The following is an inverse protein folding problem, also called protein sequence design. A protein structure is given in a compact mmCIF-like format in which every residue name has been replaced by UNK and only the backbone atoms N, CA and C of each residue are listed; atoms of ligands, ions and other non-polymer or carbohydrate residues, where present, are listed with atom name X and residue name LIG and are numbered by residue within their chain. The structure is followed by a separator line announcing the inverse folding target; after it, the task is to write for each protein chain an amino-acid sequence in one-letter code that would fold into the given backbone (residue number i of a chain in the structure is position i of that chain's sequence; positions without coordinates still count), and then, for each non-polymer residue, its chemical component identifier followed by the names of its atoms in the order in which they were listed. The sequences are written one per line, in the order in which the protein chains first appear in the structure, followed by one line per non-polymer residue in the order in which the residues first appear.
data_IF_774702472838
#
_entry.id   IF_774702472838
#
_cell.length_a   1.000
_cell.length_b   1.000
_cell.length_c   1.000
_cell.angle_alpha   90.00
_cell.angle_beta   90.00
_cell.angle_gamma   90.00
#
_symmetry.space_group_name_H-M   'P 1'
#
loop_
_entity.id
_entity.type
_entity.pdbx_description
1 polymer ?
#
# COMPACT_ATOMS: atom_id res chain seq x y z
N UNK A 1 14.55 10.21 16.22
CA UNK A 1 13.16 10.29 15.18
C UNK A 1 14.02 9.87 13.66
N UNK A 2 13.33 9.27 12.99
CA UNK A 2 13.33 8.74 11.50
C UNK A 2 13.39 9.82 10.60
N UNK A 3 14.75 9.51 9.56
CA UNK A 3 14.69 10.43 8.89
C UNK A 3 14.84 9.38 7.50
N UNK A 4 13.28 10.04 6.79
CA UNK A 4 13.41 9.33 5.78
C UNK A 4 14.00 8.79 5.12
N UNK A 5 14.56 10.30 4.44
CA UNK A 5 16.00 10.52 3.11
C UNK A 5 17.03 9.95 2.96
N UNK A 6 17.25 9.63 4.58
CA UNK A 6 18.76 8.64 4.77
C UNK A 6 18.40 7.71 5.28
N UNK A 7 17.03 7.02 5.72
CA UNK A 7 16.85 6.07 6.14
C UNK A 7 17.43 5.45 7.14
N UNK A 8 17.59 6.42 8.26
CA UNK A 8 18.39 6.36 9.43
C UNK A 8 17.56 6.77 10.60
N UNK A 9 17.70 6.70 11.88
CA UNK A 9 17.01 7.04 13.41
C UNK A 9 18.05 7.83 13.71
N UNK A 10 17.71 9.44 13.77
CA UNK A 10 18.51 10.24 14.51
C UNK A 10 17.75 10.52 15.91
N UNK A 11 18.46 11.23 16.95
CA UNK A 11 18.14 11.40 18.44
C UNK A 11 16.94 12.50 18.13
N UNK A 12 16.56 13.08 19.10
CA UNK A 12 14.90 13.73 19.17
C UNK A 12 16.13 15.51 19.32
N UNK A 13 15.04 15.85 18.84
CA UNK A 13 15.58 17.58 18.12
C UNK A 13 14.56 18.20 17.95
N UNK A 14 14.64 19.66 17.82
CA UNK A 14 13.70 20.90 16.80
C UNK A 14 13.39 20.41 15.64
N UNK A 15 13.87 19.36 14.66
CA UNK A 15 13.59 19.28 13.58
C UNK A 15 12.38 18.24 14.09
N UNK A 16 12.00 17.89 15.17
CA UNK A 16 10.68 16.73 14.88
C UNK A 16 9.26 17.13 14.93
N UNK A 17 8.33 16.58 14.01
CA UNK A 17 7.60 16.77 13.19
C UNK A 17 6.13 17.05 14.08
N UNK A 18 5.81 18.40 13.76
CA UNK A 18 4.57 19.01 14.52
C UNK A 18 3.87 18.37 15.06
N UNK A 19 3.60 16.98 13.77
CA UNK A 19 2.27 16.16 14.56
C UNK A 19 2.97 14.94 15.34
N UNK A 20 3.99 14.66 15.81
CA UNK A 20 4.62 14.46 16.73
C UNK A 20 3.77 14.12 18.51
N UNK A 21 2.76 15.05 18.76
CA UNK A 21 1.97 15.49 19.79
C UNK A 21 0.58 14.61 19.70
N UNK A 22 0.42 14.54 18.49
CA UNK A 22 -1.38 14.09 18.10
C UNK A 22 -1.37 12.88 17.69
N UNK A 23 -0.08 12.87 16.74
CA UNK A 23 -0.36 11.56 16.05
C UNK A 23 0.99 10.51 16.35
N UNK A 24 1.65 11.12 17.26
CA UNK A 24 2.79 9.56 17.53
C UNK A 24 3.87 9.75 16.55
N UNK A 25 3.44 11.00 15.47
CA UNK A 25 4.89 10.85 14.08
C UNK A 25 6.29 10.96 15.31
N UNK A 26 6.89 9.83 14.48
CA UNK A 26 8.48 10.06 14.58
C UNK A 26 9.66 10.35 13.77
N UNK A 27 8.93 10.67 12.22
CA UNK A 27 9.57 11.38 11.76
C UNK A 27 10.27 12.92 11.62
N UNK A 28 11.45 13.19 10.79
CA UNK A 28 11.77 14.55 10.89
C UNK A 28 11.04 15.41 9.94
N UNK A 29 11.23 16.68 10.39
CA UNK A 29 10.16 17.53 9.59
C UNK A 29 10.96 18.10 8.35
N UNK A 30 10.18 18.31 6.98
CA UNK A 30 10.76 18.75 6.02
C UNK A 30 10.39 20.41 5.94
N UNK A 31 11.49 21.30 5.50
CA UNK A 31 10.82 22.62 5.25
C UNK A 31 10.68 23.06 6.66
N UNK A 32 10.17 24.83 6.60
CA UNK A 32 9.70 25.81 7.48
C UNK A 32 8.15 25.34 8.12
N UNK A 33 7.50 24.77 7.99
CA UNK A 33 5.93 24.34 8.02
C UNK A 33 5.88 23.11 9.20
N UNK A 34 7.10 23.05 9.68
CA UNK A 34 7.10 21.73 10.96
C UNK A 34 6.86 20.57 10.43
N UNK A 35 5.83 19.95 9.03
CA UNK A 35 5.93 18.91 8.91
C UNK A 35 6.70 17.98 8.19
N UNK A 36 6.84 16.74 8.79
CA UNK A 36 7.28 15.38 7.98
C UNK A 36 7.41 15.45 6.32
N UNK A 37 7.79 14.58 5.76
CA UNK A 37 7.41 14.42 4.12
C UNK A 37 6.14 13.94 4.31
N UNK A 38 6.02 12.53 5.16
CA UNK A 38 4.47 11.92 5.13
C UNK A 38 3.38 13.32 5.88
N UNK A 39 3.16 13.70 6.99
CA UNK A 39 2.25 14.36 7.58
C UNK A 39 1.98 15.66 6.57
N UNK A 40 3.08 16.31 5.78
CA UNK A 40 2.69 17.73 5.02
C UNK A 40 1.79 17.02 3.34
N UNK A 41 1.79 15.31 3.12
CA UNK A 41 1.28 15.20 1.93
C UNK A 41 -0.83 15.19 1.93
N UNK A 42 -0.80 14.95 4.00
CA UNK A 42 -2.07 15.19 4.14
C UNK A 42 -2.71 16.52 3.64
N UNK A 43 -3.52 16.52 2.47
CA UNK A 43 -4.10 18.45 2.91
C UNK A 43 -5.90 18.50 3.32
N UNK A 44 -6.32 16.87 3.59
CA UNK A 44 -7.61 16.91 4.25
C UNK A 44 -7.11 16.21 5.38
N UNK A 45 -7.37 16.66 6.52
CA UNK A 45 -7.50 15.91 8.10
C UNK A 45 -8.90 14.86 8.45
N UNK A 46 -9.07 14.13 8.80
CA UNK A 46 -10.89 13.82 9.27
C UNK A 46 -11.39 14.34 10.21
N UNK A 47 -12.54 14.47 9.78
CA UNK A 47 -13.52 14.88 11.28
C UNK A 47 -12.91 13.95 12.61
N UNK A 48 -12.97 14.55 13.79
CA UNK A 48 -12.51 14.09 15.04
C UNK A 48 -13.44 13.59 15.73
N UNK A 49 -15.10 13.83 15.24
CA UNK A 49 -16.32 14.10 16.49
C UNK A 49 -16.90 12.35 16.77
N UNK A 50 -15.88 11.59 16.31
CA UNK A 50 -16.23 10.19 17.13
C UNK A 50 -15.06 10.49 18.05
N UNK A 51 -15.38 9.39 18.76
CA UNK A 51 -14.64 9.38 19.76
C UNK A 51 -12.89 8.38 20.18
N UNK A 52 -13.57 7.40 18.62
CA UNK A 52 -12.95 6.70 18.26
C UNK A 52 -11.70 7.54 17.41
N UNK A 53 -12.22 8.25 16.38
CA UNK A 53 -11.27 8.96 14.67
C UNK A 53 -10.13 9.46 15.71
N UNK A 54 -9.42 9.93 16.35
CA UNK A 54 -8.24 10.74 16.79
C UNK A 54 -7.12 9.29 16.73
N UNK A 55 -7.12 8.07 17.34
CA UNK A 55 -6.80 7.04 17.62
C UNK A 55 -6.53 5.85 16.02
N UNK A 56 -8.07 6.23 15.24
CA UNK A 56 -8.09 5.55 13.89
C UNK A 56 -7.07 6.38 13.16
N UNK A 57 -7.08 7.90 13.22
CA UNK A 57 -5.98 8.92 12.24
C UNK A 57 -4.92 8.30 12.30
N UNK A 58 -4.33 8.16 13.77
CA UNK A 58 -2.92 7.93 14.15
C UNK A 58 -2.85 6.71 13.36
N UNK A 59 -3.29 5.67 13.40
CA UNK A 59 -3.02 4.26 12.59
C UNK A 59 -2.76 4.35 11.61
N UNK A 60 -3.91 5.01 10.74
CA UNK A 60 -3.88 5.66 9.15
C UNK A 60 -2.58 6.57 9.03
N UNK A 61 -2.21 7.77 9.42
CA UNK A 61 -0.77 8.23 9.64
C UNK A 61 0.18 7.31 9.46
N UNK A 62 0.62 6.41 10.23
CA UNK A 62 1.46 5.44 10.76
C UNK A 62 1.46 4.70 9.58
N UNK A 63 0.28 3.87 9.05
CA UNK A 63 0.53 3.35 7.51
C UNK A 63 0.89 3.79 6.84
N UNK A 64 0.18 4.91 6.51
CA UNK A 64 0.79 5.95 5.51
C UNK A 64 2.54 5.82 5.37
N UNK A 65 2.71 5.87 6.21
CA UNK A 65 4.72 6.11 6.50
C UNK A 65 4.80 5.12 5.90
N UNK A 66 4.94 3.71 6.76
CA UNK A 66 5.11 2.75 6.46
C UNK A 66 5.22 2.45 4.59
N UNK A 67 3.92 2.20 4.12
CA UNK A 67 3.83 2.76 2.37
C UNK A 67 4.70 3.21 1.98
N UNK A 68 4.75 4.78 2.59
CA UNK A 68 6.27 5.71 1.63
C UNK A 68 7.46 5.24 2.22
N UNK A 69 7.56 5.05 3.17
CA UNK A 69 8.99 4.66 3.39
C UNK A 69 9.81 3.70 2.42
N UNK A 70 8.57 2.47 2.16
CA UNK A 70 9.00 1.27 1.04
C UNK A 70 9.18 1.68 -0.02
N UNK A 71 8.64 3.25 -0.68
CA UNK A 71 8.40 3.66 -1.97
C UNK A 71 10.14 4.77 -2.41
N UNK A 72 10.35 5.51 -1.09
CA UNK A 72 11.12 6.43 -0.83
C UNK A 72 12.77 4.90 -1.02
N UNK A 73 12.31 3.72 -0.23
CA UNK A 73 14.11 3.18 -0.53
C UNK A 73 14.17 2.25 -2.27
N UNK A 74 12.63 2.92 -2.98
CA UNK A 74 12.85 2.20 -4.33
C UNK A 74 13.37 3.68 -5.17
N UNK A 75 13.45 4.90 -4.65
CA UNK A 75 13.88 5.59 -5.51
C UNK A 75 12.89 6.90 -5.80
N UNK A 76 11.46 6.28 -5.63
CA UNK A 76 10.36 7.40 -5.55
C UNK A 76 10.40 8.56 -4.36
N UNK A 77 9.73 9.76 -4.83
CA UNK A 77 9.67 11.07 -4.21
C UNK A 77 10.67 11.50 -4.08
N UNK A 78 12.15 11.12 -4.38
CA UNK A 78 13.75 12.03 -4.24
C UNK A 78 13.87 12.75 -4.87
N UNK A 79 14.07 13.79 -4.10
CA UNK A 79 14.20 15.27 -4.87
C UNK A 79 13.14 15.98 -4.69
N UNK A 80 13.98 17.95 -4.65
CA UNK A 80 13.12 18.69 -4.34
C UNK A 80 11.46 18.69 -5.21
N UNK A 81 11.63 18.09 -6.43
CA UNK A 81 10.47 18.67 -7.56
C UNK A 81 9.83 17.13 -7.76
N UNK A 82 9.85 16.51 -7.22
CA UNK A 82 9.27 14.98 -6.84
C UNK A 82 7.82 15.01 -6.76
N UNK A 83 6.93 14.91 -7.56
CA UNK A 83 5.42 14.57 -7.51
C UNK A 83 5.34 14.17 -6.47
N UNK A 84 4.32 14.98 -5.22
CA UNK A 84 4.03 14.52 -4.44
C UNK A 84 2.59 13.52 -4.43
N UNK A 85 2.18 12.47 -3.86
CA UNK A 85 0.97 12.17 -3.64
C UNK A 85 0.17 13.06 -2.64
N UNK A 86 -0.99 13.45 -2.80
CA UNK A 86 -1.58 14.20 -2.16
C UNK A 86 -2.96 13.35 -1.43
N UNK A 87 -3.41 13.57 0.26
CA UNK A 87 -4.10 12.36 0.79
C UNK A 87 -5.18 13.47 1.61
N UNK A 88 -6.44 12.74 0.97
CA UNK A 88 -7.30 12.99 1.80
C UNK A 88 -8.04 12.23 2.92
N UNK A 89 -7.70 12.19 4.42
CA UNK A 89 -8.34 11.03 5.37
C UNK A 89 -9.72 11.26 5.58
N UNK A 90 -10.67 10.55 5.81
CA UNK A 90 -11.97 10.95 5.93
C UNK A 90 -12.42 10.18 7.05
N UNK A 91 -13.54 10.36 7.60
CA UNK A 91 -14.11 9.33 8.70
C UNK A 91 -15.46 9.26 8.11
N UNK A 92 -16.31 7.76 8.43
CA UNK A 92 -17.46 8.06 8.13
C UNK A 92 -18.08 8.35 9.22
N UNK A 93 -17.47 9.05 10.24
CA UNK A 93 -19.27 8.95 11.51
C UNK A 93 -18.49 10.32 11.51
N UNK A 94 -19.32 11.74 11.31
CA UNK A 94 -19.10 13.00 11.71
C UNK A 94 -20.62 13.85 12.15
N UNK A 95 -20.28 14.23 13.53
CA UNK A 95 -21.17 14.83 14.14
C UNK A 95 -22.50 13.86 14.09
N UNK A 96 -22.60 12.95 14.82
CA UNK A 96 -23.62 11.40 14.65
C UNK A 96 -23.69 11.01 13.89
N UNK A 97 -23.86 11.74 12.66
CA UNK A 97 -24.55 11.20 11.40
C UNK A 97 -23.40 10.03 10.77
N UNK A 98 -23.93 9.23 9.69
CA UNK A 98 -22.79 8.42 9.63
C UNK A 98 -23.15 8.53 7.60
N UNK A 99 -21.71 8.74 7.24
CA UNK A 99 -21.79 8.64 5.51
C UNK A 99 -20.95 7.75 5.10
N UNK A 100 -20.92 7.47 3.83
CA UNK A 100 -20.52 6.55 3.06
C UNK A 100 -19.03 7.44 2.50
N UNK A 101 -17.72 6.96 3.11
CA UNK A 101 -16.77 7.24 2.09
C UNK A 101 -15.94 6.08 1.22
N UNK A 102 -15.96 6.62 0.06
CA UNK A 102 -15.40 6.08 -1.28
C UNK A 102 -13.90 6.20 -1.23
N UNK A 103 -13.10 5.18 -0.96
CA UNK A 103 -11.68 5.03 -1.48
C UNK A 103 -11.26 5.17 -2.62
N UNK A 104 -10.25 5.71 -3.13
CA UNK A 104 -9.96 5.72 -4.22
C UNK A 104 -8.45 6.46 -4.48
N UNK A 105 -8.71 6.40 -6.14
CA UNK A 105 -7.36 7.78 -6.30
C UNK A 105 -7.85 8.09 -7.72
N UNK A 106 -7.18 9.26 -7.67
CA UNK A 106 -8.59 10.49 -8.41
C UNK A 106 -7.17 11.64 -9.26
N UNK A 107 -6.36 11.52 -10.21
CA UNK A 107 -5.61 12.41 -10.56
C UNK A 107 -4.46 13.15 -9.81
N UNK A 108 -3.86 12.41 -9.23
CA UNK A 108 -3.22 12.71 -8.02
C UNK A 108 -3.95 12.82 -6.66
N UNK A 109 -4.66 12.70 -6.54
CA UNK A 109 -5.32 12.51 -5.03
C UNK A 109 -5.72 11.23 -4.56
N UNK A 110 -5.59 10.93 -3.67
CA UNK A 110 -5.84 9.57 -2.69
C UNK A 110 -6.55 9.88 -1.76
N UNK A 111 -7.87 9.50 -1.51
CA UNK A 111 -9.00 9.55 -0.46
C UNK A 111 -8.75 8.32 0.52
N UNK A 112 -8.79 8.49 1.01
CA UNK A 112 -8.22 7.10 2.06
C UNK A 112 -9.58 7.23 2.81
N UNK A 113 -10.13 6.36 3.93
CA UNK A 113 -11.00 5.86 4.87
C UNK A 113 -10.23 5.57 6.38
N UNK A 114 -10.44 6.51 7.36
CA UNK A 114 -9.74 6.01 8.74
C UNK A 114 -10.45 4.86 9.09
N UNK A 115 -11.75 4.40 8.76
CA UNK A 115 -11.86 3.59 9.51
C UNK A 115 -11.11 2.06 9.07
N UNK A 116 -10.57 1.99 7.94
CA UNK A 116 -9.29 0.80 7.76
C UNK A 116 -8.54 0.45 8.47
N UNK A 117 -8.25 1.20 9.55
CA UNK A 117 -7.69 0.82 10.90
C UNK A 117 -8.22 0.34 12.01
N UNK A 118 -9.55 -0.05 11.58
CA UNK A 118 -10.49 -0.33 13.00
C UNK A 118 -10.19 -1.84 12.95
N UNK A 119 -9.91 -2.25 13.93
CA UNK A 119 -9.28 -3.44 14.75
C UNK A 119 -11.04 -4.34 14.36
N UNK A 120 -12.03 -3.57 14.66
CA UNK A 120 -13.35 -4.68 15.07
C UNK A 120 -14.02 -4.71 13.38
N UNK A 121 -13.64 -3.67 12.49
CA UNK A 121 -13.70 -3.83 10.91
C UNK A 121 -12.71 -5.05 10.56
N UNK A 122 -12.16 -4.89 10.54
CA UNK A 122 -11.12 -5.91 10.22
C UNK A 122 -11.48 -7.18 10.61
N UNK A 123 -11.52 -7.52 11.73
CA UNK A 123 -12.44 -8.94 12.49
C UNK A 123 -13.52 -9.35 11.79
N UNK A 124 -14.22 -8.08 11.47
CA UNK A 124 -15.63 -8.39 10.57
C UNK A 124 -15.80 -8.52 9.00
N UNK A 125 -14.63 -8.13 8.59
CA UNK A 125 -14.51 -8.19 7.34
C UNK A 125 -13.57 -9.92 7.18
N UNK A 126 -12.77 -10.30 7.78
CA UNK A 126 -12.17 -11.62 8.12
C UNK A 126 -13.45 -12.74 8.37
N UNK A 127 -14.51 -12.34 8.87
CA UNK A 127 -15.53 -13.17 9.14
C UNK A 127 -16.52 -13.25 7.52
N UNK A 128 -16.76 -12.24 7.22
CA UNK A 128 -17.86 -12.16 5.86
C UNK A 128 -17.34 -12.25 4.37
N UNK A 129 -15.98 -11.67 3.95
CA UNK A 129 -15.63 -12.02 2.87
C UNK A 129 -14.28 -12.73 2.07
N UNK A 130 -13.89 -13.36 3.05
CA UNK A 130 -12.52 -14.47 3.00
C UNK A 130 -11.42 -13.36 2.53
N UNK A 131 -11.24 -12.11 2.54
CA UNK A 131 -10.36 -11.20 2.12
C UNK A 131 -9.01 -11.18 3.26
N UNK A 132 -8.21 -11.97 3.37
CA UNK A 132 -7.33 -12.10 4.32
C UNK A 132 -5.95 -11.19 4.61
N UNK A 133 -6.08 -10.49 3.73
CA UNK A 133 -4.61 -9.40 3.84
C UNK A 133 -5.44 -7.71 3.84
N UNK A 134 -6.68 -7.67 4.08
CA UNK A 134 -6.85 -6.44 4.02
C UNK A 134 -6.73 -5.27 5.57
N UNK A 135 -5.76 -4.65 5.12
CA UNK A 135 -5.25 -3.69 6.13
C UNK A 135 -5.02 -2.41 5.42
N UNK A 136 -4.70 -1.87 6.74
CA UNK A 136 -4.35 -0.25 6.86
C UNK A 136 -3.52 0.17 4.96
N UNK A 137 -2.07 -0.62 5.92
CA UNK A 137 -1.21 -0.25 5.09
C UNK A 137 -1.27 -1.20 3.95
N UNK A 138 -1.75 -2.40 3.19
CA UNK A 138 -2.39 -2.79 1.96
C UNK A 138 -3.44 -2.06 1.67
N UNK A 139 -3.81 -1.07 1.94
CA UNK A 139 -5.17 -0.29 1.51
C UNK A 139 -4.37 1.28 0.79
N UNK A 140 -3.35 1.96 1.71
CA UNK A 140 -2.39 2.87 1.40
C UNK A 140 -1.56 2.02 0.23
N UNK A 141 -1.31 0.93 0.75
CA UNK A 141 -0.16 0.84 -1.18
C UNK A 141 -1.31 0.39 -2.13
N UNK A 142 -2.19 0.18 -2.13
CA UNK A 142 -3.32 -0.01 -3.22
C UNK A 142 -3.77 1.31 -4.11
N UNK A 143 -3.46 1.94 -3.20
CA UNK A 143 -3.95 3.60 -3.97
C UNK A 143 -3.08 3.98 -4.48
N UNK A 144 -1.74 4.00 -3.82
CA UNK A 144 -0.43 4.65 -4.12
C UNK A 144 -0.10 3.41 -5.79
N UNK A 145 -0.44 2.51 -5.57
CA UNK A 145 -0.49 1.64 -6.49
C UNK A 145 -1.29 2.27 -7.89
N UNK A 146 -2.06 2.85 -7.68
CA UNK A 146 -2.86 3.98 -8.66
C UNK A 146 -2.28 4.82 -9.03
N UNK A 147 -1.58 5.46 -8.22
CA UNK A 147 -0.77 7.04 -8.48
C UNK A 147 0.42 6.54 -9.07
N UNK A 148 0.80 5.57 -8.68
CA UNK A 148 1.98 4.84 -9.72
C UNK A 148 1.60 4.84 -10.99
N UNK A 149 0.97 4.28 -11.09
CA UNK A 149 0.45 3.46 -12.11
C UNK A 149 0.64 4.75 -13.36
N UNK A 150 -0.23 5.81 -13.16
CA UNK A 150 -0.09 7.20 -13.91
C UNK A 150 0.95 7.56 -14.14
N UNK A 151 1.56 7.96 -12.89
CA UNK A 151 3.43 8.42 -13.48
C UNK A 151 4.09 7.55 -14.35
N UNK A 152 4.41 6.35 -14.39
CA UNK A 152 4.64 5.15 -14.96
C UNK A 152 4.29 5.33 -16.51
N UNK A 153 3.24 5.24 -16.45
CA UNK A 153 2.56 5.59 -18.12
C UNK A 153 2.68 7.04 -18.56
N UNK A 154 3.00 7.71 -17.68
CA UNK A 154 3.84 8.89 -18.65
C UNK A 154 4.87 9.13 -18.28
N UNK A 155 6.03 8.33 -17.88
CA UNK A 155 7.21 8.63 -17.87
C UNK A 155 8.46 7.21 -18.74
N UNK A 156 7.53 6.51 -18.78
CA UNK A 156 8.08 5.50 -19.25
C UNK A 156 7.42 4.53 -20.57
N UNK A 157 7.64 4.90 -21.87
CA UNK A 157 6.87 4.38 -22.89
C UNK A 157 6.72 3.24 -23.20
N UNK A 158 7.80 2.17 -22.30
CA UNK A 158 7.70 0.88 -22.46
C UNK A 158 6.30 0.39 -21.61
N UNK A 159 5.90 1.23 -20.22
CA UNK A 159 5.61 0.24 -19.43
C UNK A 159 3.84 0.28 -20.05
N UNK A 160 3.04 0.91 -20.27
CA UNK A 160 1.61 0.99 -21.33
C UNK A 160 1.70 -0.56 -22.15
N UNK A 161 2.58 -0.67 -23.00
CA UNK A 161 2.64 -1.67 -23.70
C UNK A 161 2.67 -3.09 -22.94
N UNK A 162 3.44 -3.60 -22.31
CA UNK A 162 3.75 -4.11 -21.46
C UNK A 162 3.35 -5.31 -20.32
N UNK A 163 2.54 -3.63 -19.56
CA UNK A 163 1.95 -4.04 -19.05
C UNK A 163 0.08 -4.36 -19.85
N UNK A 164 -0.52 -4.15 -20.91
CA UNK A 164 -1.68 -4.65 -21.81
C UNK A 164 -1.25 -5.96 -21.89
N UNK A 165 0.29 -6.54 -22.46
CA UNK A 165 0.14 -7.88 -22.28
C UNK A 165 0.65 -8.67 -21.06
N UNK A 166 0.35 -8.37 -20.14
CA UNK A 166 0.73 -9.00 -18.97
C UNK A 166 -0.78 -8.80 -18.08
N UNK A 167 -1.44 -7.95 -17.99
CA UNK A 167 -2.47 -7.71 -16.78
C UNK A 167 -3.61 -7.40 -17.58
N UNK A 168 -3.86 -7.10 -19.21
CA UNK A 168 -5.23 -7.02 -19.99
C UNK A 168 -5.07 -5.70 -19.85
N UNK A 169 -5.92 -5.14 -21.02
CA UNK A 169 -6.24 -3.65 -21.48
C UNK A 169 -7.06 -2.59 -20.30
N UNK A 170 -6.18 -1.85 -19.80
CA UNK A 170 -6.92 -0.94 -18.72
C UNK A 170 -8.23 0.10 -19.08
N UNK A 171 -8.24 0.08 -20.38
CA UNK A 171 -8.55 0.91 -21.02
C UNK A 171 -10.42 0.67 -21.24
N UNK A 172 -10.45 -0.71 -20.80
CA UNK A 172 -11.71 -1.28 -20.50
C UNK A 172 -12.30 -0.39 -19.74
N UNK A 173 -14.36 0.17 -19.66
CA UNK A 173 -14.93 0.70 -18.71
C UNK A 173 -15.21 -0.30 -17.47
N UNK A 174 -14.75 0.98 -16.89
CA UNK A 174 -13.83 0.18 -15.28
C UNK A 174 -15.23 0.45 -14.31
N UNK A 175 -16.53 1.06 -14.74
CA UNK A 175 -17.84 0.83 -14.02
C UNK A 175 -18.40 -0.53 -14.49
N UNK A 176 -18.46 -0.98 -15.67
CA UNK A 176 -19.04 -2.24 -16.65
C UNK A 176 -18.44 -3.23 -15.80
N UNK A 177 -17.04 -2.99 -15.62
CA UNK A 177 -16.17 -3.89 -15.13
C UNK A 177 -16.18 -4.44 -13.83
N UNK A 178 -16.36 -3.36 -13.15
CA UNK A 178 -16.86 -3.47 -11.57
C UNK A 178 -18.15 -4.21 -11.93
N UNK A 179 -18.87 -3.34 -12.43
CA UNK A 179 -20.71 -4.16 -12.34
C UNK A 179 -20.53 -5.76 -12.41
N UNK A 180 -19.94 -6.00 -13.61
CA UNK A 180 -19.86 -7.31 -14.13
C UNK A 180 -19.11 -8.15 -12.59
N UNK A 181 -18.47 -8.00 -11.98
CA UNK A 181 -17.45 -8.78 -11.06
C UNK A 181 -18.26 -8.62 -9.75
N UNK A 182 -19.07 -7.87 -9.60
CA UNK A 182 -20.09 -7.83 -8.36
C UNK A 182 -21.16 -8.51 -8.40
N UNK A 183 -21.42 -8.83 -9.77
CA UNK A 183 -22.74 -9.98 -10.07
C UNK A 183 -22.17 -11.48 -10.26
N UNK A 184 -21.09 -11.88 -10.67
CA UNK A 184 -20.72 -13.52 -11.24
C UNK A 184 -19.08 -13.34 -10.44
N UNK A 185 -18.29 -12.83 -9.80
CA UNK A 185 -17.43 -12.75 -9.09
C UNK A 185 -16.39 -13.30 -10.26
N UNK A 186 -15.41 -13.87 -10.07
CA UNK A 186 -14.24 -14.08 -10.24
C UNK A 186 -14.35 -15.09 -11.10
N UNK A 187 -13.48 -15.45 -12.10
CA UNK A 187 -13.93 -16.70 -12.68
C UNK A 187 -13.40 -17.81 -12.43
N UNK A 188 -13.28 -19.09 -12.64
CA UNK A 188 -12.46 -20.52 -12.53
C UNK A 188 -11.59 -20.44 -12.74
N UNK A 189 -10.53 -20.86 -11.49
CA UNK A 189 -8.80 -20.81 -12.24
C UNK A 189 -8.71 -19.33 -11.94
N UNK A 190 -8.93 -18.41 -11.26
CA UNK A 190 -8.65 -17.21 -11.32
C UNK A 190 -7.15 -17.03 -10.46
N UNK A 191 -6.69 -17.64 -9.36
CA UNK A 191 -5.71 -18.42 -8.52
C UNK A 191 -4.29 -18.39 -9.15
N UNK A 192 -4.61 -19.22 -10.44
CA UNK A 192 -3.31 -19.17 -11.40
C UNK A 192 -2.39 -18.09 -12.38
N UNK A 193 -3.39 -16.99 -12.12
CA UNK A 193 -3.05 -14.98 -12.75
C UNK A 193 -3.11 -14.37 -12.15
N UNK A 194 -4.05 -14.16 -11.16
CA UNK A 194 -4.43 -13.37 -9.86
C UNK A 194 -3.72 -13.41 -8.77
N UNK A 195 -3.66 -12.42 -7.88
CA UNK A 195 -2.71 -12.41 -6.53
C UNK A 195 -4.14 -12.69 -5.42
N UNK A 196 -5.22 -11.64 -5.86
CA UNK A 196 -6.49 -11.65 -5.07
C UNK A 196 -7.97 -12.07 -6.02
N UNK A 197 -9.05 -12.49 -5.89
CA UNK A 197 -10.26 -12.61 -6.17
C UNK A 197 -10.76 -11.11 -6.84
N UNK A 198 -10.34 -9.72 -5.91
CA UNK A 198 -10.52 -8.49 -6.48
C UNK A 198 -9.38 -7.81 -7.23
N UNK A 199 -8.56 -8.32 -8.00
CA UNK A 199 -7.99 -8.35 -8.99
C UNK A 199 -8.51 -9.05 -9.98
N UNK A 200 -9.15 -9.57 -10.58
CA UNK A 200 -9.73 -9.97 -11.53
C UNK A 200 -11.01 -8.85 -12.04
N UNK A 201 -11.70 -8.33 -11.04
CA UNK A 201 -12.57 -7.17 -11.48
C UNK A 201 -12.09 -5.85 -12.54
N UNK A 202 -10.89 -5.57 -12.33
CA UNK A 202 -10.51 -4.76 -13.55
C UNK A 202 -8.56 -4.66 -14.05
N UNK A 203 -8.16 -4.51 -14.90
CA UNK A 203 -6.32 -4.41 -15.10
C UNK A 203 -5.95 -3.70 -13.93
N UNK A 204 -6.54 -2.37 -14.08
CA UNK A 204 -6.40 -1.60 -13.13
C UNK A 204 -6.17 -1.71 -11.49
N UNK A 205 -6.97 -2.49 -11.08
CA UNK A 205 -6.98 -3.74 -10.05
C UNK A 205 -6.15 -4.71 -9.47
N UNK A 206 -6.36 -5.82 -10.39
CA UNK A 206 -4.73 -6.09 -11.23
C UNK A 206 -3.21 -5.91 -10.40
N UNK A 207 -2.84 -4.62 -11.37
CA UNK A 207 -1.83 -3.74 -10.96
C UNK A 207 -2.07 -3.40 -9.24
N UNK A 208 -3.27 -2.65 -8.98
CA UNK A 208 -3.40 -2.13 -7.55
C UNK A 208 -2.66 -3.47 -6.40
N UNK A 209 -3.44 -4.13 -6.93
CA UNK A 209 -3.13 -5.79 -5.85
C UNK A 209 -1.82 -6.46 -6.14
N UNK A 210 -1.75 -6.41 -7.18
CA UNK A 210 -0.28 -7.04 -7.39
C UNK A 210 0.60 -6.01 -6.60
N UNK A 211 1.05 -4.71 -7.38
CA UNK A 211 2.09 -3.62 -6.60
C UNK A 211 1.66 -3.78 -4.95
N UNK A 212 0.60 -3.33 -4.61
CA UNK A 212 0.07 -3.36 -3.26
C UNK A 212 1.26 -4.96 -2.31
N UNK A 213 0.81 -5.92 -2.75
CA UNK A 213 1.81 -7.63 -2.69
C UNK A 213 3.39 -7.56 -2.91
N UNK A 214 3.62 -6.54 -3.91
CA UNK A 214 4.80 -6.77 -4.00
C UNK A 214 5.52 -6.49 -2.77
N UNK A 215 4.87 -4.77 -2.32
CA UNK A 215 5.64 -3.89 -1.67
C UNK A 215 5.73 -4.85 -0.07
N UNK A 216 4.29 -5.83 -0.24
CA UNK A 216 4.52 -6.30 1.43
C UNK A 216 5.68 -7.11 1.10
N UNK A 217 5.58 -8.32 0.67
CA UNK A 217 6.93 -9.14 0.28
C UNK A 217 8.03 -8.38 0.53
N UNK A 218 8.48 -7.49 -0.27
CA UNK A 218 9.53 -6.38 -0.06
C UNK A 218 9.90 -6.06 1.12
N UNK A 219 8.89 -5.39 1.56
CA UNK A 219 9.19 -4.80 3.33
C UNK A 219 9.59 -6.06 4.42
N UNK A 220 8.88 -6.85 4.07
CA UNK A 220 9.08 -8.14 4.89
C UNK A 220 10.77 -8.91 4.55
N UNK A 221 10.96 -8.74 3.29
CA UNK A 221 12.35 -9.21 2.96
C UNK A 221 13.77 -8.24 3.72
N UNK A 222 12.86 -6.92 3.39
CA UNK A 222 14.17 -5.68 3.78
C UNK A 222 13.66 -5.93 5.60
N UNK A 223 12.99 -6.14 6.82
CA UNK A 223 12.77 -6.25 7.57
C UNK A 223 13.62 -8.09 8.03
N UNK A 224 13.64 -9.24 7.50
CA UNK A 224 14.12 -10.25 7.48
C UNK A 224 15.70 -9.80 7.64
N UNK A 225 16.35 -9.25 6.12
CA UNK A 225 17.78 -8.91 6.15
C UNK A 225 18.42 -7.90 7.37
N UNK A 226 17.78 -7.26 7.66
CA UNK A 226 17.81 -6.39 8.53
C UNK A 226 18.11 -7.05 9.80
N UNK A 227 17.63 -8.00 10.27
CA UNK A 227 17.53 -9.18 11.41
C UNK A 227 18.82 -10.23 11.08
N UNK A 228 19.71 -9.78 10.03
CA UNK A 228 19.97 -11.07 9.48
C UNK A 228 19.47 -12.56 9.62
N UNK A 229 18.20 -12.77 9.10
CA UNK A 229 17.77 -13.60 8.47
C UNK A 229 18.51 -14.75 7.67
N UNK A 230 18.66 -15.28 7.23
CA UNK A 230 18.71 -16.26 5.91
C UNK A 230 17.61 -16.06 5.26
N UNK A 231 18.14 -15.57 3.59
CA UNK A 231 16.70 -15.90 3.11
C UNK A 231 17.38 -16.78 1.45
N UNK A 232 16.39 -17.41 1.36
CA UNK A 232 16.56 -18.53 0.12
C UNK A 232 16.33 -17.62 -1.32
N UNK A 233 16.33 -17.92 -2.14
CA UNK A 233 16.26 -17.89 -3.12
C UNK A 233 17.17 -17.21 -4.08
N UNK A 234 16.71 -17.12 -5.98
CA UNK A 234 17.90 -16.56 -6.70
C UNK A 234 17.33 -15.24 -7.41
N UNK A 235 16.12 -14.59 -7.02
CA UNK A 235 15.61 -13.36 -6.97
C UNK A 235 15.04 -12.59 -5.70
N UNK A 236 15.36 -11.28 -5.46
CA UNK A 236 14.77 -10.40 -4.59
C UNK A 236 13.41 -11.23 -4.04
N UNK A 237 12.70 -11.16 -5.28
CA UNK A 237 10.98 -11.72 -5.15
C UNK A 237 10.90 -13.54 -4.40
N UNK A 238 11.93 -13.90 -4.78
CA UNK A 238 12.09 -15.82 -4.20
C UNK A 238 12.64 -15.33 -2.82
N UNK A 239 13.49 -14.48 -2.24
CA UNK A 239 13.72 -14.07 -0.78
C UNK A 239 12.64 -13.12 -0.28
N UNK A 240 12.13 -13.06 -0.98
CA UNK A 240 10.85 -11.99 -0.30
C UNK A 240 9.53 -13.01 -0.05
N UNK A 241 9.12 -14.04 -0.80
CA UNK A 241 8.18 -14.76 -0.88
C UNK A 241 8.52 -16.02 0.70
N UNK A 242 9.79 -16.51 0.33
CA UNK A 242 10.42 -17.38 1.64
C UNK A 242 9.88 -16.62 2.71
N UNK A 243 10.07 -14.97 2.95
CA UNK A 243 9.69 -14.90 4.34
C UNK A 243 8.43 -14.79 4.67
N UNK A 244 7.29 -14.69 4.00
CA UNK A 244 5.64 -14.79 3.70
C UNK A 244 5.66 -16.03 4.02
N UNK A 245 6.58 -16.80 3.64
CA UNK A 245 6.24 -18.53 3.51
C UNK A 245 6.72 -18.64 5.70
N UNK A 246 7.85 -18.34 5.90
CA UNK A 246 8.01 -18.35 7.32
C UNK A 246 7.11 -17.77 8.47
N UNK A 247 6.74 -15.96 7.77
CA UNK A 247 6.18 -15.38 8.67
C UNK A 247 4.92 -16.34 9.23
N UNK A 248 4.24 -17.17 8.22
CA UNK A 248 3.07 -18.05 7.95
C UNK A 248 3.57 -19.45 8.73
N UNK A 249 4.56 -19.72 8.89
CA UNK A 249 5.06 -21.33 9.63
C UNK A 249 5.15 -20.93 10.89
N UNK A 250 5.53 -19.41 11.37
CA UNK A 250 5.76 -19.16 13.02
C UNK A 250 4.49 -18.29 13.42
N UNK A 251 3.23 -17.97 12.77
CA UNK A 251 2.12 -17.98 13.22
C UNK A 251 1.49 -19.11 13.70
N UNK A 252 1.31 -20.15 12.38
CA UNK A 252 0.93 -21.90 12.67
C UNK A 252 0.91 -22.03 13.75
N UNK A 253 2.73 -22.30 14.60
CA UNK A 253 2.95 -23.02 15.70
C UNK A 253 2.20 -22.12 17.04
N UNK A 254 1.69 -21.22 16.89
CA UNK A 254 1.45 -20.43 18.04
C UNK A 254 -0.24 -19.99 17.44
N UNK A 255 -0.56 -21.17 16.65
CA UNK A 255 -1.92 -21.38 16.67
C UNK A 255 -2.67 -19.74 16.03
N UNK A 256 -2.03 -19.32 15.27
CA UNK A 256 -2.29 -17.97 14.73
C UNK A 256 -2.51 -18.06 13.66
N UNK A 257 -3.72 -17.76 12.62
CA UNK A 257 -3.66 -17.78 11.09
C UNK A 257 -2.32 -16.89 10.55
N UNK A 258 -2.74 -17.16 9.65
CA UNK A 258 -1.45 -16.77 8.46
C UNK A 258 -1.69 -15.07 8.37
N UNK A 259 -0.20 -14.43 8.34
CA UNK A 259 -0.50 -13.07 8.43
C UNK A 259 -0.17 -12.67 6.88
N UNK A 260 0.21 -13.82 5.73
CA UNK A 260 0.64 -13.42 4.42
C UNK A 260 -0.51 -15.26 3.62
N UNK A 261 -1.52 -15.28 3.55
CA UNK A 261 -2.20 -16.25 2.97
C UNK A 261 -2.36 -16.48 1.50
N UNK A 262 -1.54 -15.17 0.58
CA UNK A 262 -1.67 -15.13 -0.34
C UNK A 262 -0.79 -16.42 -1.72
N UNK A 263 -1.72 -16.70 -2.46
CA UNK A 263 -1.18 -17.77 -3.01
C UNK A 263 -0.65 -17.23 -4.54
N UNK A 264 0.71 -17.82 -4.63
CA UNK A 264 1.83 -17.38 -5.42
C UNK A 264 1.88 -18.31 -6.51
N UNK A 265 1.44 -18.41 -7.33
CA UNK A 265 1.37 -19.05 -8.68
C UNK A 265 2.65 -18.85 -9.74
N UNK A 266 2.52 -19.31 -10.64
CA UNK A 266 3.69 -18.73 -11.55
C UNK A 266 3.34 -17.06 -12.21
N UNK A 267 1.99 -17.25 -12.53
CA UNK A 267 1.39 -16.16 -13.56
C UNK A 267 1.18 -15.00 -12.34
N UNK A 268 1.20 -15.44 -10.94
CA UNK A 268 1.36 -14.17 -10.02
C UNK A 268 2.70 -13.79 -9.96
N UNK A 269 3.41 -14.97 -10.04
CA UNK A 269 4.97 -14.49 -9.60
C UNK A 269 5.40 -13.55 -10.75
N UNK A 270 5.40 -13.84 -11.76
CA UNK A 270 5.38 -12.99 -13.07
C UNK A 270 5.36 -11.45 -13.03
N UNK A 271 3.38 -11.15 -12.78
CA UNK A 271 3.16 -9.67 -12.23
C UNK A 271 3.82 -9.07 -11.23
N UNK A 272 4.02 -10.14 -10.04
CA UNK A 272 4.83 -9.34 -9.17
C UNK A 272 6.17 -9.04 -9.41
N UNK A 273 7.27 -9.94 -10.14
CA UNK A 273 8.30 -9.21 -10.86
C UNK A 273 7.97 -8.22 -11.91
N UNK A 274 7.17 -8.28 -12.51
CA UNK A 274 6.88 -7.30 -13.30
C UNK A 274 6.27 -5.87 -12.64
N UNK A 275 5.63 -5.51 -11.11
CA UNK A 275 5.55 -4.83 -10.80
C UNK A 275 6.81 -3.87 -10.13
N UNK A 276 7.58 -5.44 -9.25
CA UNK A 276 8.66 -5.00 -8.89
C UNK A 276 10.08 -4.24 -9.74
N UNK A 277 9.96 -4.90 -11.23
CA UNK A 277 10.35 -4.14 -12.11
C UNK A 277 10.54 -2.40 -12.16
N UNK A 278 9.12 -2.60 -12.52
CA UNK A 278 9.09 -1.20 -12.46
C UNK A 278 8.40 0.31 -11.44
N UNK A 279 8.65 -0.75 -10.30
CA UNK A 279 8.57 0.30 -9.27
C UNK A 279 9.90 0.89 -8.78
N UNK A 280 11.17 -0.66 -9.24
CA UNK A 280 12.28 -0.32 -8.62
C UNK A 280 13.38 1.29 -9.18
N UNK A 281 13.38 2.64 -8.77
CA UNK A 281 13.68 3.52 -9.66
C UNK A 281 15.56 3.94 -9.39
N UNK A 282 15.89 2.97 -8.90
CA UNK A 282 17.26 3.64 -8.13
C UNK A 282 18.14 3.04 -8.97
N UNK A 283 17.73 3.46 -10.26
CA UNK A 283 18.65 3.39 -11.40
C UNK A 283 18.23 3.95 -12.67
N UNK A 284 16.80 5.12 -12.39
CA UNK A 284 16.14 5.73 -13.42
C UNK A 284 15.52 7.16 -13.04
N UNK A 285 15.90 8.00 -13.31
CA UNK A 285 15.28 9.30 -13.30
C UNK A 285 13.79 9.19 -13.66
N UNK A 286 13.13 8.47 -12.47
CA UNK A 286 11.67 8.84 -12.39
C UNK A 286 11.30 10.17 -11.45
#
# INVERSE_FOLDING_TARGET
MFDPRQDCVTPLDDRACAHRARLGCSWIAEGDGGLCLSCATTQLEPHLSADDAPALWEKAEAAKRWALVGLLRLGWFVGPDAPLPVFHMLSEKVDGARQSVMMGHQDGLITLNIMEADPARAQARKQRFAEPLRTMVGHVRHELAHFLFDRLAQTQPDFAPAFRALMGDERDDYATAMAAYYENGPADGWQDTHISAYATAHPHEDWAETAANALHLLDLSHSAQALNLGLAGDSALDQAQTVGVMLNHFCRSLGQPDPYPMIISPGVHDKLSFALGYLDCRGSAV
#
